data_IF_969669534050
#
_entry.id   IF_969669534050
#
_cell.length_a   1.000
_cell.length_b   1.000
_cell.length_c   1.000
_cell.angle_alpha   90.00
_cell.angle_beta   90.00
_cell.angle_gamma   90.00
#
_symmetry.space_group_name_H-M   'P 1'
#
loop_
_entity.id
_entity.type
_entity.pdbx_description
1 polymer ?
#
# COMPACT_ATOMS: atom_id res chain seq x y z
N UNK A 1 5.66 -17.16 -5.84
CA UNK A 1 4.23 -17.61 -6.77
C UNK A 1 3.63 -16.10 -6.76
N UNK A 2 3.37 -15.40 -7.58
CA UNK A 2 3.01 -14.01 -7.26
C UNK A 2 1.15 -14.27 -7.21
N UNK A 3 0.76 -14.55 -5.81
CA UNK A 3 -0.26 -14.69 -5.74
C UNK A 3 -1.70 -13.13 -5.96
N UNK A 4 -2.00 -13.94 -7.64
CA UNK A 4 -3.14 -12.61 -8.24
C UNK A 4 -3.59 -12.08 -7.29
N UNK A 5 -3.57 -10.34 -6.73
CA UNK A 5 -4.67 -10.27 -5.74
C UNK A 5 -6.15 -9.78 -6.39
N UNK A 6 -7.06 -10.25 -6.02
CA UNK A 6 -8.33 -10.48 -5.86
C UNK A 6 -9.04 -9.23 -6.91
N UNK A 7 -8.97 -8.70 -6.95
CA UNK A 7 -9.86 -7.96 -8.58
C UNK A 7 -10.62 -7.38 -7.50
N UNK A 8 -11.03 -5.89 -7.39
CA UNK A 8 -11.63 -4.95 -7.14
C UNK A 8 -13.02 -4.92 -7.24
N UNK A 9 -13.34 -5.58 -8.73
CA UNK A 9 -14.54 -5.63 -9.12
C UNK A 9 -15.43 -6.99 -7.94
N UNK A 10 -15.02 -8.15 -7.90
CA UNK A 10 -14.94 -9.32 -7.13
C UNK A 10 -14.91 -9.26 -5.61
N UNK A 11 -14.45 -8.38 -4.96
CA UNK A 11 -14.91 -7.80 -3.87
C UNK A 11 -15.93 -7.43 -3.54
N UNK A 12 -16.75 -6.01 -4.58
CA UNK A 12 -17.68 -5.50 -4.36
C UNK A 12 -19.29 -6.31 -4.77
N UNK A 13 -18.77 -7.51 -5.95
CA UNK A 13 -19.63 -8.37 -5.97
C UNK A 13 -20.01 -9.27 -4.68
N UNK A 14 -19.07 -9.89 -4.08
CA UNK A 14 -18.85 -10.25 -3.01
C UNK A 14 -19.85 -9.37 -1.33
N UNK A 15 -19.11 -8.33 -1.08
CA UNK A 15 -19.41 -7.27 -0.43
C UNK A 15 -21.22 -7.53 -0.77
N UNK A 16 -21.91 -6.94 -1.79
CA UNK A 16 -23.32 -6.88 -2.23
C UNK A 16 -24.10 -8.30 -1.79
N UNK A 17 -23.79 -9.25 -2.33
CA UNK A 17 -24.30 -10.74 -2.18
C UNK A 17 -24.27 -11.29 -0.73
N UNK A 18 -23.29 -11.15 -0.66
CA UNK A 18 -22.64 -11.62 0.92
C UNK A 18 -21.74 -10.96 1.73
N UNK A 19 -22.29 -9.45 2.51
CA UNK A 19 -22.01 -8.70 2.92
C UNK A 19 -20.12 -9.28 3.89
N UNK A 20 -20.94 -9.98 4.94
CA UNK A 20 -19.73 -10.63 6.06
C UNK A 20 -18.06 -11.02 4.95
N UNK A 21 -18.37 -12.06 4.03
CA UNK A 21 -16.96 -12.56 2.82
C UNK A 21 -16.73 -11.20 2.38
N UNK A 22 -17.33 -10.50 1.75
CA UNK A 22 -17.22 -9.40 1.09
C UNK A 22 -16.01 -8.23 1.98
N UNK A 23 -16.44 -8.03 3.09
CA UNK A 23 -16.18 -7.04 4.35
C UNK A 23 -14.16 -8.03 4.43
N UNK A 24 -14.23 -9.07 4.99
CA UNK A 24 -13.58 -9.79 4.97
C UNK A 24 -12.38 -10.20 4.00
N UNK A 25 -12.71 -9.86 2.64
CA UNK A 25 -11.86 -10.13 1.30
C UNK A 25 -11.29 -9.12 1.57
N UNK A 26 -12.09 -7.48 1.67
CA UNK A 26 -11.58 -6.14 1.51
C UNK A 26 -10.67 -5.75 2.68
N UNK A 27 -10.77 -6.52 3.93
CA UNK A 27 -9.75 -6.27 5.33
C UNK A 27 -8.51 -7.03 4.39
N UNK A 28 -8.63 -8.09 4.04
CA UNK A 28 -7.60 -9.32 3.34
C UNK A 28 -6.48 -8.52 2.76
N UNK A 29 -7.29 -7.20 1.82
CA UNK A 29 -6.48 -6.93 0.64
C UNK A 29 -5.96 -5.28 1.21
N UNK A 30 -6.66 -5.23 1.63
CA UNK A 30 -6.05 -3.97 2.20
C UNK A 30 -4.77 -4.75 3.65
N UNK A 31 -4.55 -5.32 3.76
CA UNK A 31 -3.55 -5.78 4.75
C UNK A 31 -2.42 -6.60 3.89
N UNK A 32 -2.63 -6.98 2.60
CA UNK A 32 -1.69 -7.83 2.02
C UNK A 32 -1.28 -7.01 0.66
N UNK A 33 -2.29 -5.96 0.25
CA UNK A 33 -1.81 -5.72 -1.26
C UNK A 33 -1.21 -3.83 -0.78
N UNK A 34 0.36 -4.02 -1.25
CA UNK A 34 1.28 -2.91 -0.69
C UNK A 34 0.50 -1.62 -2.14
N UNK A 35 0.04 -1.85 -2.98
CA UNK A 35 -1.18 -0.75 -3.78
C UNK A 35 -1.87 -0.65 -3.60
N UNK A 36 -2.66 -0.77 -2.19
CA UNK A 36 -4.28 -0.93 -2.34
C UNK A 36 -4.08 0.12 -0.70
N UNK A 37 -2.49 -0.14 -0.59
CA UNK A 37 -1.92 0.38 1.15
C UNK A 37 -2.18 2.12 0.40
N UNK A 38 -1.24 1.95 -0.64
CA UNK A 38 -0.57 3.33 -1.02
C UNK A 38 -1.99 3.93 -1.87
N UNK A 39 -2.62 3.27 -2.41
CA UNK A 39 -3.82 3.86 -3.31
C UNK A 39 -4.93 5.16 -2.53
N UNK A 40 -4.45 5.92 -3.57
CA UNK A 40 -6.16 6.88 -3.21
C UNK A 40 -7.24 6.48 -2.97
N UNK A 41 -7.65 5.32 -3.73
CA UNK A 41 -8.95 4.35 -3.56
C UNK A 41 -9.20 4.37 -1.59
N UNK A 42 -8.35 4.68 -0.73
CA UNK A 42 -8.86 4.59 0.56
C UNK A 42 -10.17 5.90 0.94
N UNK A 43 -10.33 6.47 -0.05
CA UNK A 43 -11.27 7.79 0.33
C UNK A 43 -12.59 6.89 -0.07
N UNK A 44 -12.92 6.00 -1.23
CA UNK A 44 -14.05 5.25 -1.72
C UNK A 44 -14.57 4.40 -0.74
N UNK A 45 -12.95 4.00 0.23
CA UNK A 45 -13.83 2.97 1.05
C UNK A 45 -14.35 3.47 2.35
N UNK A 46 -13.90 4.72 2.64
CA UNK A 46 -14.08 5.46 3.56
C UNK A 46 -15.99 5.87 3.19
N UNK A 47 -16.05 6.21 2.61
CA UNK A 47 -17.34 7.11 2.04
C UNK A 47 -18.15 5.69 2.38
N UNK A 48 -17.77 4.21 1.63
CA UNK A 48 -18.78 2.75 2.27
C UNK A 48 -18.81 2.91 3.28
N UNK A 49 -18.15 3.03 4.21
CA UNK A 49 -17.87 2.79 5.64
C UNK A 49 -19.11 3.57 6.47
N UNK A 50 -19.12 4.55 6.03
CA UNK A 50 -19.98 5.62 6.39
C UNK A 50 -21.20 5.49 5.82
N UNK A 51 -20.93 5.50 4.18
CA UNK A 51 -22.58 5.08 3.79
C UNK A 51 -23.34 3.55 4.65
N UNK A 52 -22.83 2.59 4.78
CA UNK A 52 -23.39 1.36 5.91
C UNK A 52 -23.49 1.64 7.24
N UNK A 53 -22.52 2.92 7.79
CA UNK A 53 -23.03 2.76 8.75
C UNK A 53 -24.19 4.13 9.69
N UNK A 54 -24.58 4.77 8.65
CA UNK A 54 -25.64 5.98 8.66
C UNK A 54 -26.71 4.80 8.31
N UNK A 55 -26.95 4.05 7.38
CA UNK A 55 -27.64 3.47 6.75
C UNK A 55 -27.88 2.22 7.76
N UNK A 56 -27.43 1.77 8.56
CA UNK A 56 -27.34 0.80 9.81
C UNK A 56 -27.83 1.54 10.68
N UNK A 57 -27.77 2.69 11.17
CA UNK A 57 -27.98 3.34 12.42
C UNK A 57 -29.55 4.50 11.94
N UNK A 58 -30.03 4.47 11.23
CA UNK A 58 -31.19 4.98 10.46
C UNK A 58 -32.31 3.64 10.55
N UNK A 59 -31.81 2.35 10.36
CA UNK A 59 -32.46 1.44 10.42
C UNK A 59 -32.58 0.47 11.90
N UNK A 60 -31.46 1.33 12.35
CA UNK A 60 -31.48 0.71 14.41
C UNK A 60 -32.53 1.91 14.72
N UNK A 61 -32.48 3.19 14.25
CA UNK A 61 -33.53 3.89 15.29
C UNK A 61 -34.63 3.93 15.18
N UNK A 62 -34.80 3.68 13.76
CA UNK A 62 -36.41 3.14 13.07
C UNK A 62 -37.26 1.77 14.35
N UNK A 63 -36.09 1.00 14.48
CA UNK A 63 -36.18 -0.20 15.45
C UNK A 63 -36.61 -0.04 17.26
N UNK A 64 -36.42 1.08 17.24
CA UNK A 64 -36.58 1.98 18.61
C UNK A 64 -37.94 1.93 19.18
N UNK A 65 -38.96 1.77 18.00
CA UNK A 65 -40.32 2.04 18.12
C UNK A 65 -41.22 0.88 18.28
N UNK A 66 -40.71 0.08 17.50
CA UNK A 66 -41.50 -1.30 17.38
C UNK A 66 -39.94 -2.26 16.88
N UNK A 67 -39.62 -3.34 18.38
CA UNK A 67 -38.84 -3.89 18.54
C UNK A 67 -38.81 -5.22 17.25
N UNK A 68 -38.48 -5.18 15.83
CA UNK A 68 -38.24 -6.17 15.15
C UNK A 68 -36.74 -6.74 15.44
N UNK A 69 -36.66 -8.20 16.37
CA UNK A 69 -35.43 -8.77 16.67
C UNK A 69 -34.49 -8.92 15.78
N UNK A 70 -34.89 -9.49 14.21
CA UNK A 70 -34.11 -9.43 13.42
C UNK A 70 -33.46 -8.34 12.43
N UNK A 71 -34.39 -7.59 12.33
CA UNK A 71 -34.00 -5.99 11.94
C UNK A 71 -33.00 -5.01 12.96
N UNK A 72 -32.88 -5.67 14.57
CA UNK A 72 -32.12 -4.87 15.47
C UNK A 72 -31.02 -5.70 15.32
N UNK A 73 -30.87 -7.00 15.05
CA UNK A 73 -29.26 -7.40 14.60
C UNK A 73 -28.92 -7.34 13.57
N UNK A 74 -29.57 -7.23 12.54
CA UNK A 74 -28.86 -6.70 11.34
C UNK A 74 -28.47 -5.09 11.36
N UNK A 75 -29.53 -4.70 11.75
CA UNK A 75 -28.71 -3.17 11.75
C UNK A 75 -27.65 -2.73 12.71
N UNK A 76 -27.36 -3.98 13.99
CA UNK A 76 -26.08 -4.02 14.37
C UNK A 76 -24.93 -4.24 14.07
N UNK A 77 -25.09 -4.92 12.79
CA UNK A 77 -23.91 -6.10 12.07
C UNK A 77 -23.84 -4.84 10.95
N UNK A 78 -24.40 -3.90 10.34
CA UNK A 78 -24.39 -3.41 9.02
C UNK A 78 -23.37 -2.29 10.11
N UNK A 79 -24.07 -1.69 11.07
CA UNK A 79 -23.05 -0.46 11.98
C UNK A 79 -21.92 -1.39 12.76
N UNK A 80 -21.83 -2.15 13.33
CA UNK A 80 -20.47 -3.32 13.41
C UNK A 80 -19.47 -2.73 12.16
N UNK A 81 -20.34 -3.54 11.42
CA UNK A 81 -19.10 -3.57 9.79
C UNK A 81 -18.35 -2.49 9.32
N UNK A 82 -19.61 -1.22 9.38
CA UNK A 82 -19.25 -0.16 8.60
C UNK A 82 -17.98 0.47 9.82
N UNK A 83 -18.45 0.45 11.13
CA UNK A 83 -17.44 1.26 11.70
C UNK A 83 -15.92 0.57 11.95
N UNK A 84 -15.92 -0.91 11.67
CA UNK A 84 -15.18 -1.41 11.70
C UNK A 84 -13.91 -1.32 9.97
N UNK A 85 -14.62 -1.14 9.05
CA UNK A 85 -14.03 -0.27 7.83
C UNK A 85 -13.40 0.95 7.98
N UNK A 86 -14.67 2.21 8.75
CA UNK A 86 -13.54 2.84 9.06
C UNK A 86 -12.49 2.84 9.75
N UNK A 87 -12.62 1.91 10.86
CA UNK A 87 -10.83 2.05 11.50
C UNK A 87 -9.79 1.38 10.80
N UNK A 88 -10.29 0.43 9.71
CA UNK A 88 -8.85 -0.14 9.55
C UNK A 88 -8.59 0.72 8.25
N UNK A 89 -9.63 1.60 7.37
CA UNK A 89 -9.01 2.38 6.44
C UNK A 89 -8.09 3.78 7.19
N UNK A 90 -8.48 4.49 8.03
CA UNK A 90 -7.76 5.40 9.14
C UNK A 90 -6.66 4.95 9.24
N UNK A 91 -6.25 3.77 10.04
CA UNK A 91 -5.45 2.86 10.47
C UNK A 91 -4.61 3.30 9.04
N UNK A 92 -5.11 2.39 7.77
CA UNK A 92 -3.95 2.12 6.44
C UNK A 92 -3.71 3.56 6.20
N UNK A 93 -4.33 4.44 6.21
CA UNK A 93 -4.06 6.23 5.88
C UNK A 93 -2.40 6.43 6.83
N UNK A 94 -3.20 6.44 7.70
CA UNK A 94 -1.51 6.82 8.75
C UNK A 94 -0.24 6.17 8.53
N UNK A 95 -0.63 4.59 8.36
CA UNK A 95 0.79 3.45 7.95
C UNK A 95 1.16 4.40 6.49
N UNK A 96 0.31 4.37 5.32
CA UNK A 96 0.89 4.79 4.02
C UNK A 96 1.22 6.16 4.25
N UNK A 97 0.93 7.34 4.80
CA UNK A 97 1.59 8.69 5.20
C UNK A 97 3.04 8.38 5.48
N UNK A 98 3.05 7.61 7.01
CA UNK A 98 4.25 7.11 7.49
C UNK A 98 5.04 6.57 6.67
N UNK A 99 4.98 5.40 5.64
CA UNK A 99 5.77 4.95 4.70
C UNK A 99 5.97 5.85 3.47
N UNK A 100 5.69 6.52 3.31
CA UNK A 100 5.79 7.37 2.31
C UNK A 100 7.12 8.45 2.63
N UNK A 101 6.24 8.86 3.83
CA UNK A 101 7.68 9.76 4.74
C UNK A 101 9.36 9.02 4.45
N UNK A 102 9.10 7.41 5.07
CA UNK A 102 10.24 7.04 4.90
C UNK A 102 10.84 6.57 3.20
N UNK A 103 10.46 6.39 2.71
CA UNK A 103 10.79 6.38 0.77
C UNK A 103 10.89 7.35 0.60
N UNK A 104 10.34 8.60 1.16
CA UNK A 104 11.00 10.18 0.48
C UNK A 104 12.48 10.73 1.04
N UNK A 105 12.55 10.07 2.32
CA UNK A 105 14.14 9.98 2.81
C UNK A 105 14.92 8.93 2.19
N UNK A 106 14.83 7.76 1.94
CA UNK A 106 15.50 6.62 1.61
C UNK A 106 15.79 6.70 0.07
N UNK A 107 14.57 6.42 -0.64
CA UNK A 107 14.49 6.27 -2.34
C UNK A 107 15.20 7.91 -3.08
N UNK A 108 14.12 9.32 -2.21
CA UNK A 108 14.48 10.25 -2.70
C UNK A 108 15.71 11.24 -2.53
N UNK A 109 15.90 11.17 -1.07
CA UNK A 109 17.26 11.62 -0.50
C UNK A 109 18.21 10.70 -0.21
N UNK A 110 18.22 9.41 -0.76
CA UNK A 110 19.35 8.70 -0.87
C UNK A 110 20.13 8.48 0.76
N UNK A 111 19.27 8.52 1.55
CA UNK A 111 19.48 8.87 3.29
C UNK A 111 19.18 7.63 3.68
N UNK A 112 20.88 6.61 4.03
CA UNK A 112 20.51 5.45 4.20
C UNK A 112 20.72 4.99 5.78
N UNK A 113 21.32 5.92 6.43
CA UNK A 113 21.93 5.94 8.11
C UNK A 113 20.56 6.23 8.95
N UNK A 114 20.40 4.76 9.82
CA UNK A 114 19.51 5.33 10.95
C UNK A 114 19.41 6.30 11.84
N UNK A 115 20.21 6.49 12.34
CA UNK A 115 20.24 8.16 13.14
C UNK A 115 20.17 9.28 12.26
N UNK A 116 20.30 9.27 10.78
CA UNK A 116 19.90 10.44 10.09
C UNK A 116 18.61 10.50 9.98
N UNK A 117 17.72 9.19 9.51
CA UNK A 117 16.91 8.95 9.18
C UNK A 117 15.89 9.39 10.75
N UNK A 118 15.76 9.02 11.61
CA UNK A 118 15.81 8.79 13.00
C UNK A 118 15.37 10.19 12.95
N UNK A 119 16.61 11.45 12.98
CA UNK A 119 16.82 12.53 13.24
C UNK A 119 15.83 13.46 12.16
N UNK A 120 15.38 13.12 11.18
CA UNK A 120 14.97 13.56 9.93
C UNK A 120 12.96 13.20 10.38
N UNK A 121 12.79 12.22 10.66
CA UNK A 121 11.10 11.69 11.04
C UNK A 121 10.90 11.94 12.57
N UNK A 122 12.09 12.53 13.62
CA UNK A 122 12.17 13.01 15.06
C UNK A 122 11.67 12.13 15.65
N UNK A 123 11.75 10.44 15.85
CA UNK A 123 12.01 9.09 16.38
C UNK A 123 12.82 8.53 16.42
N UNK A 124 13.15 8.15 18.33
CA UNK A 124 14.41 7.46 18.60
C UNK A 124 14.35 6.10 17.79
N UNK A 125 15.94 5.83 17.59
CA UNK A 125 16.36 5.02 16.74
C UNK A 125 16.00 3.42 16.93
N UNK A 126 15.57 3.11 18.13
CA UNK A 126 15.21 1.87 18.19
C UNK A 126 13.78 1.92 17.87
N UNK A 127 12.67 3.01 17.38
CA UNK A 127 11.86 2.61 16.70
C UNK A 127 11.85 3.18 15.72
N UNK A 128 12.68 3.54 14.87
CA UNK A 128 12.73 3.41 13.69
C UNK A 128 13.20 2.17 13.08
N UNK A 129 14.31 1.65 13.94
CA UNK A 129 14.68 0.58 13.40
C UNK A 129 13.73 -0.52 13.18
N UNK A 130 12.79 -0.51 14.07
CA UNK A 130 11.41 -1.84 13.99
C UNK A 130 10.60 -1.15 12.90
N UNK A 131 10.34 0.27 12.62
CA UNK A 131 8.99 0.58 11.47
C UNK A 131 9.93 0.03 9.82
N UNK A 132 11.19 0.24 10.25
CA UNK A 132 12.04 -0.04 8.86
C UNK A 132 12.25 -1.50 8.82
N UNK A 133 12.35 -2.25 9.52
CA UNK A 133 12.19 -3.77 9.39
C UNK A 133 10.81 -4.34 9.40
N UNK A 134 9.71 -3.65 9.94
CA UNK A 134 8.57 -3.85 9.70
C UNK A 134 8.43 -3.52 8.16
N UNK A 135 8.52 -2.35 7.49
CA UNK A 135 8.66 -2.30 6.39
C UNK A 135 9.01 -3.13 5.05
N UNK A 136 9.90 -3.44 5.49
CA UNK A 136 10.81 -4.35 5.03
C UNK A 136 10.54 -5.61 4.65
N UNK A 137 9.65 -6.07 5.33
CA UNK A 137 8.70 -7.63 6.05
C UNK A 137 7.69 -7.28 4.89
N UNK A 138 6.77 -6.60 5.00
CA UNK A 138 5.89 -6.06 3.97
C UNK A 138 6.41 -5.83 2.38
N UNK A 139 7.52 -5.83 2.30
CA UNK A 139 8.33 -6.15 1.03
C UNK A 139 8.03 -4.83 0.36
N UNK A 140 8.09 -3.45 1.16
CA UNK A 140 8.18 -1.90 0.50
C UNK A 140 9.77 -1.82 -0.05
N UNK A 141 10.76 -2.27 0.57
CA UNK A 141 11.62 -2.26 0.50
C UNK A 141 12.30 -3.59 0.40
N UNK A 142 12.44 -3.90 -0.92
CA UNK A 142 12.50 -5.72 -1.96
C UNK A 142 14.32 -5.81 -1.27
N UNK A 143 14.18 -7.09 -0.72
CA UNK A 143 15.34 -7.50 -0.44
C UNK A 143 16.59 -6.66 0.57
N UNK A 144 16.09 -5.11 0.61
CA UNK A 144 16.53 -4.43 1.76
C UNK A 144 16.89 -5.01 2.97
N UNK A 145 18.14 -5.04 3.82
CA UNK A 145 18.36 -5.67 5.15
C UNK A 145 19.09 -4.42 5.71
N UNK A 146 19.00 -4.18 7.44
CA UNK A 146 19.35 -2.92 8.37
C UNK A 146 20.87 -4.23 8.82
N UNK A 147 22.05 -2.99 8.34
CA UNK A 147 23.68 -3.60 8.85
C UNK A 147 23.48 -3.12 10.13
N UNK A 148 23.22 -3.80 11.35
CA UNK A 148 23.28 -3.44 13.00
C UNK A 148 24.53 -2.92 13.15
N UNK A 149 25.75 -2.93 12.59
CA UNK A 149 26.86 -2.76 12.48
C UNK A 149 27.34 -1.93 11.88
N UNK A 150 26.39 -0.51 11.01
CA UNK A 150 26.72 0.28 10.68
C UNK A 150 25.26 1.05 11.25
N UNK A 151 24.87 0.73 12.12
CA UNK A 151 23.67 1.49 11.64
C UNK A 151 22.81 2.19 10.18
N UNK A 152 22.78 1.28 9.12
CA UNK A 152 22.48 0.90 8.10
C UNK A 152 21.10 0.33 7.31
N UNK A 153 20.18 1.54 6.59
CA UNK A 153 19.88 0.22 5.79
C UNK A 153 20.25 -0.15 4.27
N UNK A 154 20.65 -1.21 4.17
CA UNK A 154 21.18 -2.12 2.66
C UNK A 154 20.36 -1.93 1.76
N UNK A 155 20.02 -0.91 0.80
CA UNK A 155 19.15 -1.35 -0.44
C UNK A 155 19.96 -2.12 -1.62
N UNK A 156 19.16 -3.31 -1.78
CA UNK A 156 19.82 -4.42 -2.64
C UNK A 156 19.93 -3.32 -3.99
N UNK A 157 20.50 -3.18 -4.47
CA UNK A 157 21.45 -2.13 -5.77
C UNK A 157 20.71 -3.24 -6.94
N UNK A 158 19.89 -2.76 -7.69
CA UNK A 158 19.84 -3.43 -8.74
C UNK A 158 20.88 -3.36 -9.78
N UNK A 159 22.20 -3.99 -10.40
CA UNK A 159 22.81 -3.76 -11.03
C UNK A 159 22.07 -3.50 -12.11
N UNK A 160 22.49 -2.78 -12.83
CA UNK A 160 21.85 -2.46 -14.10
C UNK A 160 22.02 -3.86 -15.34
N UNK A 161 21.22 -4.05 -15.83
CA UNK A 161 21.66 -5.59 -16.54
C UNK A 161 22.30 -5.71 -17.30
N UNK A 162 23.34 -6.89 -16.85
CA UNK A 162 24.99 -6.99 -17.43
C UNK A 162 25.05 -6.61 -18.98
N UNK A 163 25.52 -5.57 -18.95
CA UNK A 163 26.29 -4.95 -20.09
C UNK A 163 27.24 -6.14 -21.09
N UNK A 164 26.28 -7.37 -21.55
CA UNK A 164 27.30 -7.90 -22.47
C UNK A 164 28.02 -7.26 -23.20
N UNK A 165 28.99 -6.99 -23.23
CA UNK A 165 30.03 -6.60 -24.28
C UNK A 165 30.36 -7.50 -25.11
N UNK A 166 29.45 -8.22 -25.93
CA UNK A 166 29.94 -9.01 -27.09
C UNK A 166 30.26 -7.60 -28.42
N UNK A 167 31.90 -7.67 -28.67
CA UNK A 167 32.59 -7.11 -29.48
C UNK A 167 31.94 -8.29 -30.73
N UNK A 168 30.96 -7.29 -31.64
CA UNK A 168 31.44 -7.39 -33.30
C UNK A 168 29.77 -6.97 -33.89
N UNK A 169 29.83 -5.66 -34.82
CA UNK A 169 29.54 -4.99 -35.76
C UNK A 169 27.41 -5.69 -35.85
N UNK A 170 26.73 -4.09 -36.17
CA UNK A 170 26.38 -3.96 -36.64
C UNK A 170 24.59 -4.38 -36.77
N UNK A 171 23.56 -3.99 -35.95
CA UNK A 171 22.30 -3.61 -36.03
C UNK A 171 21.84 -2.88 -34.96
N UNK A 172 21.15 -1.69 -35.33
CA UNK A 172 20.48 -0.73 -34.54
C UNK A 172 19.74 -1.27 -33.25
N UNK A 173 20.81 -1.21 -32.17
CA UNK A 173 20.18 -1.09 -30.55
C UNK A 173 19.71 0.24 -30.04
N UNK A 174 18.22 -0.17 -30.46
CA UNK A 174 17.23 1.02 -30.18
C UNK A 174 17.59 0.96 -28.44
N UNK A 175 18.64 2.26 -27.96
CA UNK A 175 18.55 2.82 -27.06
C UNK A 175 17.70 2.80 -26.20
N UNK A 176 16.76 2.45 -25.48
CA UNK A 176 15.98 2.23 -24.29
C UNK A 176 15.87 3.53 -23.83
N UNK A 177 15.83 4.58 -24.04
CA UNK A 177 15.60 6.03 -23.50
C UNK A 177 15.13 5.77 -21.79
N UNK A 178 16.22 5.34 -20.53
CA UNK A 178 15.46 5.33 -19.61
C UNK A 178 15.35 6.81 -18.86
N UNK A 179 14.21 6.75 -18.34
CA UNK A 179 13.81 7.92 -17.42
C UNK A 179 13.03 7.84 -15.82
N UNK A 180 13.57 8.87 -15.48
CA UNK A 180 13.22 8.71 -13.49
C UNK A 180 11.80 9.47 -13.74
N UNK A 181 10.92 8.62 -13.33
CA UNK A 181 9.49 9.17 -13.09
C UNK A 181 9.10 9.17 -11.38
N UNK A 182 8.42 9.76 -11.52
CA UNK A 182 7.46 9.90 -9.80
C UNK A 182 6.58 8.72 -9.44
N UNK A 183 6.80 7.98 -8.75
CA UNK A 183 5.13 7.12 -8.08
C UNK A 183 3.87 8.12 -8.29
N UNK A 184 2.92 7.88 -8.59
CA UNK A 184 1.87 8.62 -7.93
C UNK A 184 1.37 7.52 -6.48
N UNK A 185 0.91 6.93 -6.58
CA UNK A 185 0.91 5.79 -5.36
C UNK A 185 2.34 6.34 -4.23
N UNK A 186 3.65 5.97 -4.25
CA UNK A 186 4.01 5.86 -2.79
C UNK A 186 4.84 7.23 -2.55
N UNK A 187 4.78 7.83 -4.01
CA UNK A 187 5.90 9.26 -4.23
C UNK A 187 7.50 8.85 -4.44
N UNK A 188 7.85 7.76 -4.52
CA UNK A 188 9.19 7.32 -4.55
C UNK A 188 9.83 7.33 -6.22
N UNK A 189 11.02 7.72 -6.14
CA UNK A 189 11.57 7.60 -7.89
C UNK A 189 12.08 6.57 -8.23
N UNK A 190 11.23 6.38 -9.50
CA UNK A 190 11.57 5.06 -10.20
C UNK A 190 12.35 5.18 -11.72
N UNK A 191 13.06 4.58 -12.16
CA UNK A 191 13.84 4.72 -12.99
C UNK A 191 13.07 3.49 -14.51
N UNK A 192 12.15 3.68 -15.49
CA UNK A 192 11.52 3.36 -16.28
C UNK A 192 12.03 3.52 -17.64
N UNK A 193 11.70 2.39 -17.96
CA UNK A 193 12.41 2.71 -19.67
C UNK A 193 11.07 3.56 -20.59
N UNK A 194 11.37 4.53 -21.32
CA UNK A 194 10.32 5.13 -22.00
C UNK A 194 9.53 4.26 -23.08
N UNK A 195 7.80 4.58 -22.89
CA UNK A 195 7.04 4.24 -23.62
C UNK A 195 6.62 2.46 -22.94
N UNK A 196 6.58 2.14 -21.91
CA UNK A 196 6.04 1.31 -21.60
C UNK A 196 5.84 1.13 -20.00
N UNK A 197 4.39 0.49 -19.84
CA UNK A 197 3.81 0.79 -18.20
C UNK A 197 4.46 -0.24 -17.48
N UNK A 198 5.08 0.24 -16.02
CA UNK A 198 5.82 -0.81 -15.36
C UNK A 198 5.44 -0.69 -13.80
N UNK A 199 5.27 -1.68 -13.09
CA UNK A 199 4.92 -1.28 -11.46
C UNK A 199 6.08 -0.53 -10.94
N UNK A 200 5.73 0.16 -10.17
CA UNK A 200 6.76 0.65 -9.23
C UNK A 200 7.37 -0.34 -7.94
N UNK A 201 8.70 -0.35 -8.25
CA UNK A 201 9.29 -1.23 -7.24
C UNK A 201 8.94 -1.23 -6.02
N UNK A 202 8.63 -0.25 -4.99
CA UNK A 202 8.17 0.03 -3.98
C UNK A 202 6.92 -0.21 -3.26
N UNK A 203 6.01 0.01 -4.25
CA UNK A 203 4.35 -0.13 -3.90
C UNK A 203 3.48 -0.76 -5.09
N UNK A 204 4.09 -0.95 -6.16
CA UNK A 204 3.41 -2.08 -7.19
C UNK A 204 2.22 -0.79 -8.04
N UNK A 205 2.61 0.25 -7.96
CA UNK A 205 1.08 0.82 -8.33
C UNK A 205 1.65 0.96 -9.75
N UNK A 206 1.03 1.03 -10.42
CA UNK A 206 1.82 0.93 -12.17
C UNK A 206 2.15 2.23 -12.75
N UNK A 207 3.10 2.88 -13.40
CA UNK A 207 3.86 4.11 -13.52
C UNK A 207 4.13 3.97 -15.04
N UNK A 208 3.97 4.78 -15.60
CA UNK A 208 4.19 5.42 -17.56
C UNK A 208 5.30 6.44 -17.09
N UNK A 209 6.15 5.98 -18.61
CA UNK A 209 6.74 7.64 -18.87
C UNK A 209 6.21 7.61 -20.36
#
# INVERSE_FOLDING_TARGET
MVKKSTSWGWIFFWLIILWPVGLFLLFRKLATDKSALMSGKTGVLSVLGWALTIFGGLAFLACLSDFEGSVFIMSSLFIAGGVLLLRKVSHTKKLSAKYKKYLDIIVNQNVCGLDNIASAVGLPYDIVSKELQDMINLGFLQGAYIHQGNREIVLKQHEPAPVIQGVTSGITSALSKTTTSRCPGCGANNIIATGKITECEYCGTAISA
#
